data_IF_421629336596
#
_entry.id   IF_421629336596
#
_cell.length_a   1.000
_cell.length_b   1.000
_cell.length_c   1.000
_cell.angle_alpha   90.00
_cell.angle_beta   90.00
_cell.angle_gamma   90.00
#
_symmetry.space_group_name_H-M   'P 1'
#
loop_
_entity.id
_entity.type
_entity.pdbx_description
1 polymer ?
#
# COMPACT_ATOMS: atom_id res chain seq x y z
N UNK A 1 11.67 -1.29 5.38
CA UNK A 1 11.13 -0.17 5.82
C UNK A 1 10.56 0.40 3.88
N UNK A 2 11.47 0.65 3.27
CA UNK A 2 11.50 1.10 1.91
C UNK A 2 10.21 0.88 1.09
N UNK A 3 9.73 -0.55 1.18
CA UNK A 3 8.46 -1.26 0.38
C UNK A 3 7.34 -0.76 0.83
N UNK A 4 7.36 -0.44 2.42
CA UNK A 4 6.31 0.24 2.90
C UNK A 4 6.52 1.76 2.67
N UNK A 5 7.14 2.30 2.69
CA UNK A 5 7.60 3.91 2.52
C UNK A 5 6.84 4.42 0.74
N UNK A 6 7.03 3.85 0.17
CA UNK A 6 6.97 3.58 -1.86
C UNK A 6 5.44 3.31 -1.57
N UNK A 7 5.03 2.44 -0.63
CA UNK A 7 3.25 2.53 -0.76
C UNK A 7 2.47 4.04 -0.19
N UNK A 8 2.96 4.40 1.02
CA UNK A 8 2.63 5.54 1.23
C UNK A 8 2.73 6.59 -0.15
N UNK A 9 4.07 6.98 -0.08
CA UNK A 9 3.91 7.91 -1.05
C UNK A 9 3.48 7.89 -2.55
N UNK A 10 3.36 6.29 -3.46
CA UNK A 10 2.18 5.81 -4.11
C UNK A 10 0.79 6.49 -4.04
N UNK A 11 0.00 6.37 -2.56
CA UNK A 11 -1.05 6.45 -2.23
C UNK A 11 -1.40 7.99 -1.75
N UNK A 12 -0.50 8.55 -1.86
CA UNK A 12 -0.27 10.37 -1.30
C UNK A 12 -0.29 11.20 -2.82
N UNK A 13 0.74 10.64 -3.80
CA UNK A 13 0.55 11.23 -5.33
C UNK A 13 -0.67 10.86 -5.78
N UNK A 14 -1.20 9.45 -5.29
CA UNK A 14 -2.87 9.37 -5.78
C UNK A 14 -3.94 10.18 -5.32
N UNK A 15 -4.09 10.21 -4.15
CA UNK A 15 -4.68 10.81 -2.87
C UNK A 15 -5.09 12.84 -3.60
N UNK A 16 -3.56 13.26 -4.21
CA UNK A 16 -3.69 14.38 -4.65
C UNK A 16 -4.20 14.98 -6.00
N UNK A 17 -4.61 13.82 -6.95
CA UNK A 17 -5.05 14.20 -8.21
C UNK A 17 -6.82 13.65 -8.37
N UNK A 18 -7.43 12.54 -7.22
CA UNK A 18 -8.18 12.48 -7.15
C UNK A 18 -9.15 12.74 -5.55
N UNK A 19 -9.72 13.60 -5.01
CA UNK A 19 -10.70 14.41 -4.35
C UNK A 19 -11.58 13.27 -4.19
N UNK A 20 -11.54 12.66 -2.92
CA UNK A 20 -12.50 11.99 -2.42
C UNK A 20 -11.93 10.25 -1.83
N UNK A 21 -12.48 9.34 -1.73
CA UNK A 21 -12.34 7.67 -1.73
C UNK A 21 -12.99 6.71 -2.65
N UNK A 22 -12.42 6.22 -3.80
CA UNK A 22 -13.13 5.30 -4.76
C UNK A 22 -13.11 4.13 -4.16
N UNK A 23 -13.88 2.95 -3.51
CA UNK A 23 -13.06 1.89 -2.38
C UNK A 23 -12.75 0.84 -3.61
N UNK A 24 -13.51 0.50 -4.69
CA UNK A 24 -13.08 -0.61 -5.36
C UNK A 24 -11.66 -0.16 -6.14
N UNK A 25 -11.74 1.15 -6.71
CA UNK A 25 -9.91 1.53 -7.07
C UNK A 25 -8.91 1.47 -6.17
N UNK A 26 -9.71 1.27 -4.72
CA UNK A 26 -8.17 1.97 -3.92
C UNK A 26 -7.91 0.18 -3.65
N UNK A 27 -8.84 -0.34 -3.09
CA UNK A 27 -9.00 -1.99 -3.21
C UNK A 27 -7.97 -2.52 -4.46
N UNK A 28 -8.07 -2.52 -5.93
CA UNK A 28 -7.55 -3.11 -6.64
C UNK A 28 -6.14 -2.34 -6.67
N UNK A 29 -5.67 -0.82 -5.97
CA UNK A 29 -4.51 -0.43 -5.99
C UNK A 29 -3.90 -1.02 -4.80
N UNK A 30 -4.67 -1.41 -3.32
CA UNK A 30 -3.80 -2.03 -2.51
C UNK A 30 -3.42 -3.56 -2.96
N UNK A 31 -4.26 -4.77 -3.50
CA UNK A 31 -4.08 -5.79 -4.36
C UNK A 31 -2.59 -5.58 -5.19
N UNK A 32 -2.77 -4.44 -5.94
CA UNK A 32 -1.37 -4.69 -6.66
C UNK A 32 -0.12 -4.29 -6.16
N UNK A 33 -0.52 -3.29 -4.66
CA UNK A 33 0.79 -2.78 -4.24
C UNK A 33 1.13 -4.27 -3.21
N UNK A 34 0.46 -4.65 -2.70
CA UNK A 34 0.85 -6.48 -2.27
C UNK A 34 1.73 -7.23 -2.89
N UNK A 35 1.50 -7.09 -3.98
CA UNK A 35 2.25 -8.08 -4.94
C UNK A 35 3.50 -7.35 -5.29
N UNK A 36 3.69 -5.87 -5.19
CA UNK A 36 5.00 -5.43 -5.91
C UNK A 36 5.51 -5.23 -4.34
N UNK A 37 5.00 -5.10 -3.11
CA UNK A 37 5.68 -5.11 -1.85
C UNK A 37 6.32 -6.93 -1.91
N UNK A 38 5.59 -7.59 -2.08
CA UNK A 38 6.15 -9.03 -2.04
C UNK A 38 7.11 -9.32 -3.14
N UNK A 39 7.10 -8.65 -4.47
CA UNK A 39 8.26 -9.17 -5.27
C UNK A 39 9.69 -7.95 -4.72
N UNK A 40 9.13 -7.16 -4.19
CA UNK A 40 10.58 -6.25 -3.50
C UNK A 40 11.30 -7.59 -2.43
N UNK A 41 10.45 -7.83 -1.44
CA UNK A 41 10.59 -8.67 -0.59
C UNK A 41 11.64 -10.33 -0.83
N UNK A 42 10.69 -10.42 -1.92
CA UNK A 42 11.61 -11.77 -2.50
C UNK A 42 12.53 -11.76 -3.10
N UNK A 43 12.99 -10.64 -3.95
CA UNK A 43 14.32 -10.33 -4.25
C UNK A 43 15.51 -9.96 -3.17
N UNK A 44 14.77 -8.94 -2.08
CA UNK A 44 15.63 -8.72 -0.74
C UNK A 44 16.21 -10.36 -0.02
N UNK A 45 15.27 -11.31 -0.17
CA UNK A 45 15.33 -12.30 0.53
C UNK A 45 16.11 -13.13 -0.34
N UNK A 46 16.30 -13.60 -1.57
CA UNK A 46 17.18 -13.92 -2.55
C UNK A 46 18.48 -13.29 -2.82
N UNK A 47 18.68 -12.06 -2.51
CA UNK A 47 19.88 -11.70 -2.24
C UNK A 47 20.47 -11.72 -1.35
N UNK A 48 19.90 -11.57 -0.01
CA UNK A 48 20.36 -11.97 1.09
C UNK A 48 20.45 -13.36 1.99
N UNK A 49 19.68 -13.75 1.57
CA UNK A 49 19.79 -15.07 2.08
C UNK A 49 20.09 -16.59 0.87
N UNK A 50 19.80 -16.31 -0.35
CA UNK A 50 19.59 -17.75 -0.87
C UNK A 50 20.87 -17.69 -1.72
N UNK A 51 21.83 -18.69 -1.52
CA UNK A 51 23.18 -19.44 -2.64
C UNK A 51 22.65 -20.57 -3.41
N UNK A 52 23.88 -20.86 -4.27
CA UNK A 52 24.42 -19.52 -5.37
C UNK A 52 22.98 -18.15 -5.82
N UNK A 53 23.80 -17.29 -6.39
CA UNK A 53 22.76 -16.53 -6.74
C UNK A 53 22.83 -16.87 -7.84
N UNK A 54 21.83 -17.74 -8.90
CA UNK A 54 21.41 -18.10 -10.33
C UNK A 54 20.18 -17.70 -10.79
N UNK A 55 20.18 -18.11 -11.74
CA UNK A 55 18.77 -17.81 -12.52
C UNK A 55 17.60 -18.52 -11.86
N UNK A 56 18.50 -19.85 -11.67
CA UNK A 56 17.29 -21.30 -10.74
C UNK A 56 16.79 -20.66 -9.60
N UNK A 57 17.80 -20.56 -9.27
CA UNK A 57 17.24 -19.91 -7.59
C UNK A 57 16.13 -19.03 -7.35
N UNK A 58 16.70 -17.89 -8.08
CA UNK A 58 15.72 -16.71 -8.49
C UNK A 58 14.41 -17.06 -8.48
N UNK A 59 14.21 -17.88 -10.08
CA UNK A 59 13.41 -18.56 -10.20
C UNK A 59 12.25 -19.24 -9.71
N UNK A 60 13.06 -19.78 -8.60
CA UNK A 60 12.25 -21.23 -7.40
C UNK A 60 11.83 -20.33 -6.18
N UNK A 61 12.56 -19.14 -6.07
CA UNK A 61 12.27 -17.88 -5.14
C UNK A 61 10.81 -17.84 -5.13
N UNK A 62 10.68 -16.97 -6.27
CA UNK A 62 9.65 -16.18 -7.22
C UNK A 62 8.35 -17.34 -7.25
N UNK A 63 8.70 -18.57 -7.63
CA UNK A 63 7.60 -19.81 -7.72
C UNK A 63 6.56 -20.00 -6.31
N UNK A 64 8.17 -20.09 -5.76
CA UNK A 64 7.82 -20.63 -3.84
C UNK A 64 6.80 -19.83 -3.26
N UNK A 65 7.14 -18.39 -3.64
CA UNK A 65 6.49 -17.42 -2.76
C UNK A 65 5.34 -17.15 -3.44
N UNK A 66 4.53 -17.63 -4.43
CA UNK A 66 3.03 -17.13 -5.08
C UNK A 66 1.77 -17.23 -4.56
N UNK A 67 1.97 -18.55 -3.85
CA UNK A 67 0.82 -18.37 -2.53
C UNK A 67 1.06 -17.43 -1.43
N UNK A 68 2.06 -16.63 -1.35
CA UNK A 68 2.26 -16.08 0.15
C UNK A 68 1.84 -14.44 -0.49
N UNK A 69 2.70 -14.11 -2.02
CA UNK A 69 2.00 -13.02 -2.40
C UNK A 69 0.79 -12.86 -3.01
N UNK A 70 -0.07 -14.01 -3.33
CA UNK A 70 -1.50 -14.00 -3.57
C UNK A 70 -2.33 -13.56 -2.42
N UNK A 71 -1.63 -14.74 -1.48
CA UNK A 71 -3.02 -14.02 0.40
C UNK A 71 -2.36 -12.85 0.61
N UNK A 72 -1.17 -12.30 0.64
CA UNK A 72 -0.55 -10.57 0.93
C UNK A 72 -1.90 -10.05 -0.13
N UNK A 73 -1.56 -10.01 -1.54
CA UNK A 73 -2.60 -8.80 -2.56
C UNK A 73 -4.11 -9.25 -2.15
N UNK A 74 -4.78 -10.32 -1.42
CA UNK A 74 -5.89 -10.47 -1.36
C UNK A 74 -6.49 -10.13 -0.14
N UNK A 75 -5.62 -10.39 0.67
CA UNK A 75 -5.88 -9.64 2.18
C UNK A 75 -5.69 -7.98 2.24
N UNK A 76 -4.74 -7.52 1.21
CA UNK A 76 -5.12 -6.07 1.16
C UNK A 76 -6.39 -5.44 0.50
N UNK A 77 -6.95 -6.17 -0.75
CA UNK A 77 -8.25 -6.39 -1.70
C UNK A 77 -9.55 -6.35 -0.10
N UNK A 78 -8.98 -7.31 0.61
CA UNK A 78 -10.43 -7.77 1.58
C UNK A 78 -10.03 -6.63 2.67
N UNK A 79 -9.02 -6.24 3.29
CA UNK A 79 -9.27 -5.00 3.91
C UNK A 79 -9.18 -4.01 3.63
N UNK A 80 -8.62 -3.60 2.24
CA UNK A 80 -9.44 -2.12 1.74
C UNK A 80 -11.10 -2.05 1.65
N UNK A 81 -11.73 -2.98 1.64
CA UNK A 81 -13.21 -3.39 1.06
C UNK A 81 -14.14 -3.60 2.14
N UNK A 82 -13.23 -4.11 3.52
CA UNK A 82 -14.06 -4.07 4.93
C UNK A 82 -14.17 -2.61 5.70
N UNK A 83 -12.30 -2.34 5.77
CA UNK A 83 -12.42 -1.14 6.66
C UNK A 83 -11.73 0.46 5.85
N UNK A 84 -11.58 0.24 4.52
CA UNK A 84 -11.14 1.57 3.67
C UNK A 84 -12.39 2.64 3.86
N UNK A 85 -13.72 2.00 3.88
CA UNK A 85 -14.59 3.18 3.88
C UNK A 85 -14.55 4.02 5.75
N UNK A 86 -14.54 3.13 6.29
CA UNK A 86 -14.45 3.57 8.02
C UNK A 86 -13.17 4.32 8.47
N UNK A 87 -12.06 3.94 8.12
CA UNK A 87 -10.70 4.66 8.00
C UNK A 87 -11.08 5.86 7.61
N UNK A 88 -11.49 5.91 5.96
CA UNK A 88 -11.47 7.45 5.78
C UNK A 88 -12.45 8.30 5.86
N UNK A 89 -13.64 7.43 6.53
CA UNK A 89 -14.21 8.68 7.04
C UNK A 89 -13.45 9.38 8.20
N UNK A 90 -12.81 8.48 8.88
CA UNK A 90 -12.52 9.31 10.20
C UNK A 90 -10.95 9.87 9.95
N UNK A 91 -10.08 9.59 9.19
CA UNK A 91 -9.59 10.40 8.07
C UNK A 91 -9.96 11.89 8.04
N UNK A 92 -10.81 11.78 7.30
CA UNK A 92 -11.48 13.12 6.93
C UNK A 92 -12.07 14.08 7.70
N UNK A 93 -12.58 13.33 9.29
CA UNK A 93 -12.95 14.04 9.91
C UNK A 93 -11.72 14.71 10.57
N UNK A 94 -10.74 13.77 11.10
CA UNK A 94 -9.77 14.88 11.47
C UNK A 94 -9.15 15.49 10.90
N UNK A 95 -8.67 15.44 8.99
CA UNK A 95 -8.35 16.59 8.50
C UNK A 95 -8.89 17.76 8.45
N UNK A 96 -10.59 17.59 8.59
CA UNK A 96 -11.03 18.93 8.73
C UNK A 96 -11.08 19.61 9.71
N UNK A 97 -10.68 18.93 11.16
CA UNK A 97 -10.53 19.78 12.43
C UNK A 97 -9.23 20.32 12.65
N UNK A 98 -8.33 19.88 11.88
CA UNK A 98 -6.88 20.47 11.69
C UNK A 98 -6.58 21.66 11.27
N UNK A 99 -7.70 22.28 10.65
CA UNK A 99 -7.37 23.00 9.66
C UNK A 99 -8.08 24.39 10.95
N UNK A 100 -7.18 25.23 11.22
CA UNK A 100 -7.32 26.21 12.00
C UNK A 100 -7.70 27.45 10.76
N UNK A 101 -9.23 28.16 11.16
CA UNK A 101 -9.42 29.87 10.48
C UNK A 101 -8.99 30.69 11.42
N UNK A 102 -8.07 31.43 11.16
CA UNK A 102 -7.68 32.85 12.07
C UNK A 102 -8.92 33.52 11.74
N UNK A 103 -10.10 33.66 12.54
CA UNK A 103 -10.75 34.58 12.12
C UNK A 103 -9.95 35.86 12.23
N UNK A 104 -9.70 37.05 11.63
CA UNK A 104 -9.44 38.13 12.01
C UNK A 104 -10.65 38.85 12.75
N UNK A 105 -9.94 39.34 14.41
CA UNK A 105 -11.37 40.19 14.58
C UNK A 105 -11.00 41.86 14.11
N UNK A 106 -11.77 42.13 12.89
CA UNK A 106 -12.09 43.15 12.35
C UNK A 106 -12.56 43.98 13.80
N UNK A 107 -11.71 45.09 13.53
CA UNK A 107 -11.78 46.63 14.89
C UNK A 107 -13.09 47.62 14.62
#
# INVERSE_FOLDING_TARGET
MLAWGLGGVAAGLWGRSRPGFPPVAFAAAAGLWGFIYGWILNLWHWVGFIYPLTWKTFLATYMISLPFDAMHAVGNVVFALVFGPSFYRILARFRDKSIIYYRDREK
#
